data_IF_935889690495
#
_entry.id   IF_935889690495
#
_cell.length_a   1.000
_cell.length_b   1.000
_cell.length_c   1.000
_cell.angle_alpha   90.00
_cell.angle_beta   90.00
_cell.angle_gamma   90.00
#
_symmetry.space_group_name_H-M   'P 1'
#
loop_
_entity.id
_entity.type
_entity.pdbx_description
1 polymer ?
#
# COMPACT_ATOMS: atom_id res chain seq x y z
N UNK A 1 20.61 0.12 -27.23
CA UNK A 1 19.73 -0.16 -26.89
C UNK A 1 19.27 -0.57 -25.22
N UNK A 2 20.50 -1.28 -24.53
CA UNK A 2 20.39 -2.10 -23.07
C UNK A 2 20.67 -0.82 -22.55
N UNK A 3 21.28 -0.22 -22.50
CA UNK A 3 22.11 0.91 -21.50
C UNK A 3 20.71 2.09 -21.41
N UNK A 4 20.10 1.98 -22.74
CA UNK A 4 18.64 3.11 -22.17
C UNK A 4 17.65 2.65 -21.91
N UNK A 5 17.22 1.43 -22.45
CA UNK A 5 16.40 0.52 -21.21
C UNK A 5 16.55 0.21 -19.85
N UNK A 6 17.98 0.35 -19.29
CA UNK A 6 18.46 0.21 -18.05
C UNK A 6 17.95 1.85 -17.28
N UNK A 7 18.48 2.70 -18.07
CA UNK A 7 18.36 3.84 -17.26
C UNK A 7 17.04 4.54 -17.60
N UNK A 8 15.75 4.45 -18.71
CA UNK A 8 14.66 4.20 -18.53
C UNK A 8 13.61 3.54 -16.83
N UNK A 9 14.62 2.43 -17.04
CA UNK A 9 14.21 1.66 -15.89
C UNK A 9 14.30 2.47 -14.87
N UNK A 10 15.31 2.72 -14.50
CA UNK A 10 15.48 3.19 -13.06
C UNK A 10 15.04 4.50 -12.44
N UNK A 11 14.85 5.50 -13.66
CA UNK A 11 14.16 6.62 -13.83
C UNK A 11 12.69 5.67 -13.53
N UNK A 12 11.86 5.06 -13.77
CA UNK A 12 11.02 4.66 -13.67
C UNK A 12 10.26 3.98 -12.28
N UNK A 13 11.71 3.24 -12.04
CA UNK A 13 11.57 2.93 -10.37
C UNK A 13 11.63 4.09 -9.50
N UNK A 14 12.24 5.24 -9.38
CA UNK A 14 12.25 6.50 -8.48
C UNK A 14 10.84 7.23 -8.62
N UNK A 15 9.84 7.01 -9.54
CA UNK A 15 8.94 8.01 -10.39
C UNK A 15 7.54 6.79 -9.38
N UNK A 16 7.42 5.41 -9.93
CA UNK A 16 6.35 4.43 -9.51
C UNK A 16 6.95 3.86 -8.42
N UNK A 17 6.47 5.01 -7.33
CA UNK A 17 6.92 4.13 -5.64
C UNK A 17 5.53 3.55 -5.88
N UNK A 18 4.90 2.35 -6.07
CA UNK A 18 4.26 1.34 -5.79
C UNK A 18 4.10 0.08 -6.22
N UNK A 19 4.52 -0.95 -5.48
CA UNK A 19 4.49 -2.43 -6.35
C UNK A 19 4.06 -2.61 -7.02
N UNK A 20 3.15 -2.72 -6.06
CA UNK A 20 1.47 -4.00 -7.21
C UNK A 20 1.42 -3.19 -8.18
N UNK A 21 1.34 -1.42 -8.49
CA UNK A 21 1.34 -0.51 -9.43
C UNK A 21 2.60 -0.92 -10.68
N UNK A 22 3.57 -1.25 -10.09
CA UNK A 22 4.81 -1.79 -10.83
C UNK A 22 4.55 -3.08 -11.61
N UNK A 23 3.96 -4.27 -11.10
CA UNK A 23 3.75 -5.60 -11.44
C UNK A 23 2.73 -4.67 -12.60
N UNK A 24 1.35 -4.57 -12.49
CA UNK A 24 0.09 -4.15 -13.36
C UNK A 24 0.86 -3.37 -14.61
N UNK A 25 2.03 -2.37 -14.19
CA UNK A 25 2.23 -1.96 -15.76
C UNK A 25 2.85 -2.33 -16.63
N UNK A 26 4.13 -3.37 -15.74
CA UNK A 26 4.64 -4.55 -16.67
C UNK A 26 3.99 -5.46 -17.68
N UNK A 27 2.99 -5.84 -16.74
CA UNK A 27 1.90 -7.02 -17.48
C UNK A 27 0.94 -6.19 -18.49
N UNK A 28 0.53 -4.73 -18.02
CA UNK A 28 -0.49 -4.07 -19.30
C UNK A 28 0.42 -3.39 -20.51
N UNK A 29 1.86 -3.00 -20.43
CA UNK A 29 2.82 -2.80 -20.89
C UNK A 29 2.90 -3.89 -22.45
N UNK A 30 3.74 -4.91 -21.68
CA UNK A 30 3.83 -6.39 -21.81
C UNK A 30 2.15 -7.11 -23.05
N UNK A 31 1.00 -6.99 -22.59
CA UNK A 31 -0.33 -7.16 -23.57
C UNK A 31 -0.49 -6.21 -24.33
N UNK A 32 0.33 -5.18 -24.66
CA UNK A 32 0.18 -3.85 -25.69
C UNK A 32 -1.41 -2.96 -25.48
N UNK A 33 -1.84 -3.10 -24.01
CA UNK A 33 -2.82 -2.25 -23.50
C UNK A 33 -2.96 -0.68 -24.05
N UNK A 34 -4.20 -0.64 -24.27
CA UNK A 34 -4.14 0.93 -24.82
C UNK A 34 -3.56 1.89 -23.44
N UNK A 35 -3.61 3.51 -23.64
CA UNK A 35 -3.07 4.13 -22.73
C UNK A 35 -4.38 4.34 -21.56
N UNK A 36 -5.57 4.01 -22.45
CA UNK A 36 -6.79 4.77 -21.49
C UNK A 36 -6.77 3.77 -20.48
N UNK A 37 -6.56 2.24 -20.97
CA UNK A 37 -6.85 1.29 -19.70
C UNK A 37 -5.77 0.78 -19.03
N UNK A 38 -4.60 1.53 -19.04
CA UNK A 38 -3.45 1.61 -18.29
C UNK A 38 -3.84 2.16 -17.10
N UNK A 39 -4.11 3.87 -17.85
CA UNK A 39 -5.08 4.62 -16.86
C UNK A 39 -5.72 4.42 -16.03
N UNK A 40 -6.63 4.02 -16.31
CA UNK A 40 -7.75 3.22 -15.79
C UNK A 40 -7.55 2.28 -14.50
N UNK A 41 -6.90 1.25 -15.02
CA UNK A 41 -6.28 0.05 -14.17
C UNK A 41 -5.39 0.71 -13.00
N UNK A 42 -4.47 1.42 -13.21
CA UNK A 42 -3.24 1.91 -12.57
C UNK A 42 -3.92 2.94 -11.40
N UNK A 43 -5.20 3.75 -12.14
CA UNK A 43 -6.11 4.10 -10.87
C UNK A 43 -7.04 3.54 -9.53
N UNK A 44 -7.36 2.08 -10.38
CA UNK A 44 -8.07 1.26 -9.69
C UNK A 44 -6.57 0.42 -8.46
N UNK A 45 -5.87 0.12 -9.01
CA UNK A 45 -5.27 -0.32 -8.09
C UNK A 45 -4.91 0.54 -6.93
N UNK A 46 -4.02 1.84 -7.35
CA UNK A 46 -3.61 2.49 -6.01
C UNK A 46 -4.73 3.22 -5.77
N UNK A 47 -6.03 3.37 -5.88
CA UNK A 47 -6.83 3.95 -4.91
C UNK A 47 -7.20 3.66 -3.62
N UNK A 48 -6.24 2.90 -3.32
CA UNK A 48 -6.18 2.48 -1.77
C UNK A 48 -5.55 3.58 -0.98
N UNK A 49 -3.97 3.81 -1.76
CA UNK A 49 -3.50 4.92 -1.11
C UNK A 49 -4.17 6.09 -1.15
N UNK A 50 -5.19 6.61 -1.32
CA UNK A 50 -6.11 7.67 -1.08
C UNK A 50 -6.78 7.48 0.14
N UNK A 51 -7.19 6.51 0.82
CA UNK A 51 -7.90 5.69 2.19
C UNK A 51 -6.57 6.08 3.12
N UNK A 52 -5.31 5.67 2.62
CA UNK A 52 -4.15 5.76 3.77
C UNK A 52 -3.94 7.05 3.97
N UNK A 53 -3.71 8.16 2.72
CA UNK A 53 -3.41 9.33 2.74
C UNK A 53 -4.73 10.10 3.47
N UNK A 54 -6.23 9.65 3.52
CA UNK A 54 -7.02 10.21 4.44
C UNK A 54 -6.87 10.31 5.93
N UNK A 55 -6.35 9.28 6.42
CA UNK A 55 -5.93 8.57 8.00
C UNK A 55 -5.13 9.37 8.27
N UNK A 56 -4.27 10.08 7.43
CA UNK A 56 -2.47 10.46 7.92
C UNK A 56 -2.30 12.17 7.30
N UNK A 57 -3.20 12.80 6.87
CA UNK A 57 -3.63 14.26 6.71
C UNK A 57 -3.47 15.19 7.90
N UNK A 58 -3.80 14.58 8.98
CA UNK A 58 -3.77 15.51 10.21
C UNK A 58 -2.67 15.38 11.14
N UNK A 59 -2.11 14.05 10.70
CA UNK A 59 -0.69 13.73 11.54
C UNK A 59 0.14 14.67 10.79
N UNK A 60 -0.04 14.35 9.10
CA UNK A 60 1.56 14.43 8.43
C UNK A 60 1.38 16.41 8.28
N UNK A 61 -0.11 16.67 8.33
CA UNK A 61 0.00 18.64 8.69
C UNK A 61 1.36 18.73 9.34
N UNK A 62 1.17 18.36 10.36
CA UNK A 62 2.62 18.98 11.56
C UNK A 62 4.03 18.65 11.05
N UNK A 63 4.37 17.97 10.06
CA UNK A 63 5.92 17.87 8.95
C UNK A 63 6.27 19.38 8.49
N UNK A 64 4.91 20.20 8.55
CA UNK A 64 5.18 21.42 7.63
C UNK A 64 6.17 21.27 5.95
N UNK A 65 7.20 21.69 5.73
CA UNK A 65 7.50 21.60 4.32
C UNK A 65 7.64 20.13 3.97
N UNK A 66 7.99 19.06 4.93
CA UNK A 66 8.23 17.82 4.53
C UNK A 66 6.95 17.10 4.08
N UNK A 67 5.52 17.29 4.43
CA UNK A 67 4.48 17.06 4.17
C UNK A 67 4.44 16.37 2.64
N UNK A 68 4.47 16.96 1.66
CA UNK A 68 4.67 16.09 0.36
C UNK A 68 5.29 15.09 -0.14
N UNK A 69 6.39 15.05 0.74
CA UNK A 69 7.33 14.26 0.25
C UNK A 69 6.85 12.78 1.35
N UNK A 70 6.34 12.94 2.75
CA UNK A 70 5.52 12.04 3.89
C UNK A 70 4.33 11.51 2.51
N UNK A 71 3.37 12.05 1.91
CA UNK A 71 2.17 11.75 1.42
C UNK A 71 3.02 10.93 0.18
N UNK A 72 3.75 11.14 -0.55
CA UNK A 72 4.24 10.62 -1.71
C UNK A 72 5.15 9.20 -1.28
N UNK A 73 5.71 9.10 0.20
CA UNK A 73 6.11 7.90 0.50
C UNK A 73 5.20 6.60 1.59
N UNK A 74 4.00 7.41 1.32
CA UNK A 74 2.96 6.57 2.09
C UNK A 74 2.38 5.32 1.28
N UNK A 75 3.18 4.24 1.54
CA UNK A 75 2.74 3.20 0.69
C UNK A 75 1.95 1.92 1.57
N UNK A 76 1.94 0.65 1.23
CA UNK A 76 1.32 0.09 2.09
C UNK A 76 2.08 0.06 3.32
N UNK A 77 3.57 -1.00 3.06
CA UNK A 77 4.37 -0.82 4.20
C UNK A 77 4.52 0.21 5.16
N UNK A 78 4.79 1.77 4.28
CA UNK A 78 4.49 2.52 5.14
C UNK A 78 3.75 2.83 6.27
N UNK A 79 2.64 2.53 5.45
CA UNK A 79 1.43 2.71 6.42
C UNK A 79 1.26 2.07 7.16
N UNK A 80 1.57 0.55 7.02
CA UNK A 80 1.04 -0.30 8.26
C UNK A 80 2.70 0.07 9.38
N UNK A 81 3.58 -0.16 9.03
CA UNK A 81 5.26 1.19 10.12
C UNK A 81 4.67 2.05 10.63
N UNK A 82 3.45 2.77 10.13
CA UNK A 82 3.20 3.92 11.11
C UNK A 82 2.35 3.88 11.85
N UNK A 83 0.97 2.58 11.64
CA UNK A 83 0.29 2.05 12.05
C UNK A 83 0.47 1.30 13.57
N UNK A 84 1.58 0.51 13.41
CA UNK A 84 1.96 0.02 14.19
C UNK A 84 2.75 1.06 15.51
N UNK A 85 3.58 2.17 15.27
CA UNK A 85 3.17 2.64 16.36
C UNK A 85 2.70 3.58 16.95
N UNK A 86 2.42 3.18 18.08
CA UNK A 86 1.49 3.54 18.70
C UNK A 86 1.72 4.77 19.76
N UNK A 87 3.04 5.19 19.90
CA UNK A 87 3.93 5.88 20.98
C UNK A 87 5.25 6.04 20.18
N UNK A 88 5.72 7.41 20.28
CA UNK A 88 6.96 7.87 19.99
C UNK A 88 7.82 7.87 21.37
N UNK A 89 8.82 7.56 21.45
CA UNK A 89 9.67 7.76 22.67
C UNK A 89 9.37 9.20 23.10
N UNK A 90 9.94 9.90 24.45
CA UNK A 90 9.52 11.01 25.22
C UNK A 90 11.05 11.62 24.46
N UNK A 91 10.81 12.91 24.16
CA UNK A 91 12.08 13.59 23.77
C UNK A 91 11.72 13.62 22.07
N UNK A 92 11.28 12.74 21.30
CA UNK A 92 11.25 12.26 19.46
C UNK A 92 10.44 13.13 18.86
N UNK A 93 10.55 14.16 18.26
CA UNK A 93 9.69 14.72 17.19
C UNK A 93 9.00 13.74 16.49
N UNK A 94 7.48 13.19 16.81
CA UNK A 94 6.85 12.49 16.00
C UNK A 94 6.62 12.56 14.36
N UNK A 95 6.78 13.92 14.14
CA UNK A 95 6.90 14.44 12.80
C UNK A 95 8.23 13.96 11.95
N UNK A 96 9.18 13.89 12.71
CA UNK A 96 10.01 14.05 12.60
C UNK A 96 10.52 12.42 12.14
N UNK A 97 10.46 11.63 13.08
CA UNK A 97 10.33 9.71 13.01
C UNK A 97 9.02 9.33 11.94
N UNK A 98 8.03 10.05 11.64
CA UNK A 98 6.91 9.09 10.45
C UNK A 98 7.97 9.54 9.23
N UNK A 99 8.58 11.04 9.12
CA UNK A 99 9.46 11.49 7.71
C UNK A 99 10.40 10.66 7.65
N UNK A 100 11.16 9.95 8.65
CA UNK A 100 12.54 9.09 8.37
C UNK A 100 11.70 7.96 7.89
N UNK A 101 10.86 7.35 8.76
CA UNK A 101 10.27 6.09 8.24
C UNK A 101 10.15 5.73 6.50
N UNK A 102 9.51 6.79 6.22
CA UNK A 102 8.78 7.21 4.50
C UNK A 102 9.99 7.12 4.03
N UNK A 103 11.43 8.00 4.11
CA UNK A 103 12.77 8.18 3.88
C UNK A 103 13.82 7.14 3.23
N UNK A 104 13.37 6.72 4.72
CA UNK A 104 14.26 4.86 4.96
C UNK A 104 13.27 3.71 4.07
N UNK A 105 12.21 3.31 4.01
CA UNK A 105 11.71 2.64 3.26
C UNK A 105 12.23 2.94 1.42
N UNK A 106 11.66 4.50 0.98
CA UNK A 106 11.98 4.68 -0.10
C UNK A 106 13.14 4.63 -0.47
N UNK A 107 13.92 4.97 0.22
CA UNK A 107 15.71 4.27 -0.02
C UNK A 107 15.94 2.99 0.05
N UNK A 108 15.52 2.15 0.82
CA UNK A 108 15.11 0.38 0.70
C UNK A 108 14.78 -0.05 -0.73
N UNK A 109 13.55 0.82 -1.18
CA UNK A 109 13.52 0.23 -2.16
C UNK A 109 13.89 0.63 -3.83
N UNK A 110 14.73 1.47 -4.01
CA UNK A 110 15.47 1.74 -4.43
C UNK A 110 16.76 0.85 -4.88
N UNK A 111 17.29 1.01 -3.59
CA UNK A 111 18.25 -0.11 -3.12
C UNK A 111 17.94 -1.77 -3.37
N UNK A 112 17.15 -1.93 -3.38
CA UNK A 112 16.37 -3.37 -3.13
C UNK A 112 15.95 -3.92 -4.74
N UNK A 113 14.98 -2.56 -5.49
CA UNK A 113 15.42 -2.96 -6.64
C UNK A 113 16.71 -2.48 -7.70
N UNK A 114 17.76 -2.25 -7.47
CA UNK A 114 18.88 -2.62 -8.14
C UNK A 114 19.28 -3.55 -7.97
N UNK A 115 19.59 -3.88 -6.61
CA UNK A 115 20.33 -5.05 -6.26
C UNK A 115 19.68 -6.56 -7.13
N UNK A 116 18.09 -6.60 -6.86
CA UNK A 116 17.32 -7.14 -7.64
C UNK A 116 17.73 -7.23 -9.24
N UNK A 117 17.72 -5.72 -9.61
CA UNK A 117 17.82 -5.94 -11.01
C UNK A 117 19.33 -6.33 -11.73
N UNK A 118 20.31 -6.34 -10.81
CA UNK A 118 21.88 -6.67 -10.96
C UNK A 118 21.87 -8.54 -10.52
N UNK A 119 21.38 -8.67 -9.83
CA UNK A 119 20.85 -10.31 -9.62
C UNK A 119 20.76 -11.08 -10.66
N UNK A 120 19.44 -10.15 -10.76
CA UNK A 120 18.21 -11.08 -12.32
C UNK A 120 19.53 -10.97 -13.51
N UNK A 121 20.22 -10.30 -13.44
CA UNK A 121 20.96 -10.21 -14.34
C UNK A 121 22.39 -11.20 -14.68
N UNK A 122 22.45 -11.22 -13.19
CA UNK A 122 24.14 -11.90 -13.18
C UNK A 122 23.67 -12.96 -13.19
N UNK A 123 22.84 -13.92 -12.37
CA UNK A 123 22.68 -15.31 -11.98
C UNK A 123 21.38 -15.64 -13.17
N UNK A 124 21.48 -16.89 -14.06
CA UNK A 124 20.44 -18.03 -14.51
C UNK A 124 19.50 -18.76 -13.36
N UNK A 125 19.16 -17.73 -12.53
CA UNK A 125 17.90 -18.04 -11.67
C UNK A 125 16.57 -18.33 -12.51
N UNK A 126 15.72 -18.92 -11.96
CA UNK A 126 13.95 -19.31 -12.26
C UNK A 126 13.53 -18.58 -11.24
N UNK A 127 12.90 -17.54 -11.50
CA UNK A 127 12.34 -16.68 -10.68
C UNK A 127 10.81 -16.75 -10.64
N UNK A 128 10.32 -18.31 -11.14
CA UNK A 128 8.89 -18.50 -10.99
C UNK A 128 8.72 -18.93 -9.06
N UNK A 129 7.65 -18.01 -8.93
CA UNK A 129 6.90 -18.07 -8.14
C UNK A 129 7.67 -16.68 -7.01
N UNK A 130 8.04 -15.73 -6.98
CA UNK A 130 9.18 -14.92 -6.73
C UNK A 130 7.57 -13.39 -6.41
N UNK A 131 6.39 -13.95 -7.60
CA UNK A 131 5.31 -13.64 -7.15
C UNK A 131 4.43 -13.52 -6.19
N UNK A 132 4.56 -15.07 -5.56
CA UNK A 132 4.00 -15.04 -4.08
C UNK A 132 4.49 -14.58 -2.89
N UNK A 133 5.77 -13.84 -3.01
CA UNK A 133 6.51 -12.74 -2.19
C UNK A 133 5.57 -11.62 -1.92
N UNK A 134 4.89 -11.24 -2.54
CA UNK A 134 3.51 -9.62 -2.73
C UNK A 134 2.74 -10.40 -1.63
N UNK A 135 1.98 -11.46 -2.14
CA UNK A 135 1.03 -12.31 -1.64
C UNK A 135 1.20 -12.39 0.10
N UNK A 136 2.75 -12.87 0.59
CA UNK A 136 3.29 -13.12 1.64
C UNK A 136 3.13 -11.78 2.16
N UNK A 137 3.35 -10.88 2.16
CA UNK A 137 4.03 -9.51 2.89
C UNK A 137 2.52 -9.05 2.86
N UNK A 138 1.60 -9.18 2.01
CA UNK A 138 0.24 -8.32 1.99
C UNK A 138 0.06 -9.31 3.31
N UNK A 139 -0.26 -10.79 3.12
CA UNK A 139 -0.76 -11.71 4.50
C UNK A 139 -0.05 -10.99 6.31
N UNK A 140 0.89 -10.97 5.86
CA UNK A 140 1.89 -10.15 7.30
C UNK A 140 1.54 -9.31 7.74
N UNK A 141 1.20 -8.12 6.58
CA UNK A 141 1.13 -6.94 7.15
C UNK A 141 -0.72 -6.80 7.77
N UNK A 142 -1.59 -7.60 6.73
CA UNK A 142 -2.25 -7.93 7.62
C UNK A 142 -2.88 -8.40 8.67
N UNK A 143 -2.00 -9.35 8.92
CA UNK A 143 -2.21 -10.30 10.19
C UNK A 143 -1.21 -8.95 11.75
N UNK A 144 -0.21 -8.59 11.00
CA UNK A 144 0.42 -7.42 12.14
C UNK A 144 -0.90 -6.11 12.41
N UNK A 145 -1.39 -5.90 11.80
CA UNK A 145 -2.43 -4.78 11.64
C UNK A 145 -3.56 -5.15 12.63
N UNK A 146 -3.90 -6.63 12.52
CA UNK A 146 -4.99 -6.80 13.24
C UNK A 146 -4.56 -7.14 14.66
N UNK A 147 -2.70 -7.53 15.07
CA UNK A 147 -2.74 -7.75 16.27
C UNK A 147 -2.08 -6.94 16.99
N UNK A 148 -1.92 -5.99 16.25
CA UNK A 148 -1.20 -4.68 17.00
C UNK A 148 -2.65 -3.89 17.37
N UNK A 149 -3.67 -3.87 16.51
CA UNK A 149 -4.27 -3.02 16.81
C UNK A 149 -5.65 -3.59 18.20
N UNK A 150 -5.76 -2.84 18.91
CA UNK A 150 -6.67 -3.26 20.65
C UNK A 150 -8.15 -2.67 19.90
N UNK A 151 -8.84 -4.20 20.42
CA UNK A 151 -10.60 -3.84 20.44
C UNK A 151 -11.01 -4.68 19.28
N UNK A 152 -11.97 -4.18 18.35
CA UNK A 152 -12.69 -4.97 17.29
C UNK A 152 -12.00 -4.90 16.15
N UNK A 153 -10.62 -4.60 15.95
CA UNK A 153 -9.81 -5.08 14.57
C UNK A 153 -10.29 -6.59 13.61
N UNK A 154 -10.04 -7.41 14.40
CA UNK A 154 -10.39 -8.66 14.26
C UNK A 154 -11.43 -9.12 13.40
N UNK A 155 -12.45 -8.54 13.87
CA UNK A 155 -13.70 -8.45 13.40
C UNK A 155 -13.70 -7.31 11.92
N UNK A 156 -13.51 -6.26 12.33
CA UNK A 156 -13.13 -5.10 10.78
C UNK A 156 -12.81 -5.86 9.34
N UNK A 157 -11.30 -6.63 10.54
CA UNK A 157 -10.18 -7.46 9.23
C UNK A 157 -11.48 -8.72 8.25
N UNK A 158 -12.08 -9.04 9.52
CA UNK A 158 -13.10 -10.44 8.64
C UNK A 158 -14.08 -10.25 8.08
N UNK A 159 -14.62 -8.64 8.30
CA UNK A 159 -15.81 -7.96 7.63
C UNK A 159 -14.84 -7.72 6.50
N UNK A 160 -13.78 -7.26 6.10
CA UNK A 160 -13.21 -6.87 5.11
C UNK A 160 -13.08 -7.90 4.22
N UNK A 161 -12.51 -9.57 4.42
CA UNK A 161 -12.28 -10.20 3.89
C UNK A 161 -13.55 -10.62 2.94
N UNK A 162 -14.49 -11.02 4.15
CA UNK A 162 -16.32 -11.76 3.42
C UNK A 162 -16.94 -10.34 2.68
N UNK A 163 -16.16 -9.33 2.40
CA UNK A 163 -16.59 -8.54 1.32
C UNK A 163 -15.93 -8.59 0.27
N UNK A 164 -14.33 -8.20 0.49
CA UNK A 164 -13.66 -9.31 -0.61
C UNK A 164 -13.97 -10.37 -1.30
N UNK A 165 -14.07 -11.48 -0.78
CA UNK A 165 -14.13 -13.03 -0.95
C UNK A 165 -15.83 -12.64 -1.95
N UNK A 166 -16.87 -11.74 -1.49
CA UNK A 166 -18.16 -11.72 -2.15
C UNK A 166 -17.91 -11.00 -3.20
N UNK A 167 -16.78 -9.67 -3.23
CA UNK A 167 -16.99 -8.87 -4.39
C UNK A 167 -16.23 -9.55 -5.32
N UNK A 168 -15.09 -10.33 -5.01
CA UNK A 168 -14.90 -11.59 -6.02
C UNK A 168 -15.58 -12.97 -6.71
N UNK A 169 -16.29 -12.95 -6.01
CA UNK A 169 -17.78 -14.11 -6.32
C UNK A 169 -17.98 -13.83 -7.38
N UNK A 170 -18.95 -12.30 -7.34
CA UNK A 170 -19.49 -11.81 -8.17
C UNK A 170 -19.32 -11.08 -9.32
N UNK A 171 -18.18 -10.31 -8.85
CA UNK A 171 -17.38 -9.63 -10.26
C UNK A 171 -16.06 -9.83 -11.21
N UNK A 172 -15.48 -10.97 -10.29
CA UNK A 172 -14.65 -12.25 -10.95
C UNK A 172 -12.79 -10.96 -10.50
N UNK A 173 -12.00 -11.84 -10.72
CA UNK A 173 -10.58 -11.24 -10.23
C UNK A 173 -10.26 -9.84 -10.69
N UNK A 174 -10.64 -9.52 -11.85
CA UNK A 174 -10.20 -8.37 -12.55
C UNK A 174 -11.07 -6.74 -12.48
N UNK A 175 -12.40 -7.29 -11.39
CA UNK A 175 -13.19 -5.80 -11.09
C UNK A 175 -13.34 -5.70 -9.81
N UNK A 176 -13.53 -6.78 -9.00
CA UNK A 176 -13.56 -7.03 -7.41
C UNK A 176 -13.25 -5.99 -6.58
N UNK A 177 -11.76 -5.33 -6.70
CA UNK A 177 -11.23 -4.16 -5.73
C UNK A 177 -12.08 -3.06 -5.23
N UNK A 178 -12.65 -2.18 -6.67
CA UNK A 178 -13.38 -1.02 -6.34
C UNK A 178 -14.37 -1.81 -5.69
N UNK A 179 -15.41 -2.42 -5.78
CA UNK A 179 -16.80 -3.41 -5.44
C UNK A 179 -16.45 -3.49 -3.85
N UNK A 180 -15.21 -4.10 -3.48
CA UNK A 180 -15.11 -4.43 -2.24
C UNK A 180 -14.96 -3.29 -1.34
N UNK A 181 -13.92 -2.51 -1.72
CA UNK A 181 -13.40 -1.39 -1.01
C UNK A 181 -14.72 -0.63 -0.94
N UNK A 182 -15.50 -0.15 -2.02
CA UNK A 182 -16.74 0.75 -1.58
C UNK A 182 -17.55 -0.24 -0.21
N UNK A 183 -17.64 -1.13 -0.92
CA UNK A 183 -18.81 -2.10 0.37
C UNK A 183 -18.16 -2.15 1.65
N UNK A 184 -16.63 -2.48 1.88
CA UNK A 184 -15.96 -2.04 3.07
C UNK A 184 -16.43 -1.44 3.70
N UNK A 185 -16.13 0.02 3.28
CA UNK A 185 -16.42 1.40 3.50
C UNK A 185 -18.05 1.54 4.19
N UNK A 186 -18.58 1.36 3.36
CA UNK A 186 -20.48 1.35 3.50
C UNK A 186 -20.64 0.73 5.02
N UNK A 187 -19.98 -0.62 4.73
CA UNK A 187 -20.49 -1.50 6.24
C UNK A 187 -19.69 -0.87 7.32
N UNK A 188 -18.55 -0.59 7.13
CA UNK A 188 -17.79 0.27 8.56
C UNK A 188 -18.31 1.52 8.57
N UNK A 189 -19.19 2.24 7.47
CA UNK A 189 -19.43 3.74 7.96
C UNK A 189 -20.62 3.53 8.14
N UNK A 190 -21.43 2.63 7.89
CA UNK A 190 -23.04 2.38 8.46
C UNK A 190 -22.58 1.58 10.07
N UNK A 191 -21.67 0.63 10.21
CA UNK A 191 -21.30 0.12 11.42
C UNK A 191 -20.43 1.23 12.86
N UNK A 192 -20.59 2.17 12.01
CA UNK A 192 -19.77 2.89 12.74
C UNK A 192 -19.49 3.03 14.09
N UNK A 193 -21.02 3.20 14.83
CA UNK A 193 -21.58 3.27 16.05
C UNK A 193 -21.27 1.87 17.16
N UNK A 194 -21.22 0.76 16.34
CA UNK A 194 -21.15 -0.50 16.81
C UNK A 194 -19.01 -0.57 16.85
N UNK A 195 -18.59 -0.23 15.89
CA UNK A 195 -17.41 -0.22 15.52
C UNK A 195 -16.42 0.18 16.73
N UNK A 196 -16.85 1.88 17.25
CA UNK A 196 -16.21 2.73 17.71
C UNK A 196 -16.67 3.14 19.12
N UNK A 197 -16.11 2.08 19.97
CA UNK A 197 -16.81 2.10 21.50
C UNK A 197 -16.57 3.29 22.46
N UNK A 198 -15.77 4.44 21.69
CA UNK A 198 -15.34 5.59 22.98
C UNK A 198 -16.17 6.57 22.73
N UNK A 199 -17.01 6.80 21.31
CA UNK A 199 -18.61 7.76 21.00
C UNK A 199 -19.39 7.13 22.12
N UNK A 200 -19.68 6.26 22.07
CA UNK A 200 -20.28 4.96 23.09
C UNK A 200 -20.54 5.97 24.66
N UNK A 201 -19.12 6.16 25.20
CA UNK A 201 -18.76 6.52 26.45
C UNK A 201 -19.02 8.10 26.76
N UNK A 202 -19.25 8.65 25.38
CA UNK A 202 -19.11 10.12 25.28
C UNK A 202 -20.69 10.76 24.97
N UNK A 203 -21.78 9.56 25.09
CA UNK A 203 -23.36 10.53 25.00
C UNK A 203 -24.22 9.69 26.08
#
# INVERSE_FOLDING_TARGET
DTDRSRGLGDVYKRQVYAGSGQFLLVSLISSGAGLATTALMTLFINTRHMFYGLSYIEKFKAGGWRYPFMIFTLTDETYSVNASILSVPDGVDESRARFLIGEFDHVYWIIGSVLGSLLSAALPMDFTGIDFSMTALFVVIFIDLIRNQKGRAGLIGALGLCAGILCLLIFGADKFLLPSLVLTVAVLSAGRPFFDPERRAAK
#
